data_IF_411177264290
#
_entry.id   IF_411177264290
#
_cell.length_a   1.000
_cell.length_b   1.000
_cell.length_c   1.000
_cell.angle_alpha   90.00
_cell.angle_beta   90.00
_cell.angle_gamma   90.00
#
_symmetry.space_group_name_H-M   'P 1'
#
loop_
_entity.id
_entity.type
_entity.pdbx_description
1 polymer ?
#
# COMPACT_ATOMS: atom_id res chain seq x y z
N UNK A 1 45.27 -47.98 -21.64
CA UNK A 1 45.79 -47.36 -21.86
C UNK A 1 45.42 -46.94 -22.89
N UNK A 2 44.45 -45.82 -23.87
CA UNK A 2 43.98 -45.32 -23.25
C UNK A 2 43.06 -44.55 -24.67
N UNK A 3 41.97 -44.91 -24.65
CA UNK A 3 40.76 -44.64 -25.60
C UNK A 3 39.95 -44.08 -24.72
N UNK A 4 40.37 -42.52 -24.28
CA UNK A 4 39.78 -42.06 -23.68
C UNK A 4 40.24 -39.75 -23.83
N UNK A 5 40.04 -39.52 -25.06
CA UNK A 5 40.37 -38.50 -25.81
C UNK A 5 39.70 -37.70 -26.64
N UNK A 6 38.51 -37.91 -27.52
CA UNK A 6 38.02 -36.96 -28.28
C UNK A 6 37.02 -37.08 -28.44
N UNK A 7 35.74 -36.83 -27.25
CA UNK A 7 34.34 -36.91 -27.11
C UNK A 7 34.20 -35.79 -26.11
N UNK A 8 35.04 -34.99 -25.80
CA UNK A 8 34.88 -33.78 -24.54
C UNK A 8 34.74 -32.56 -24.97
N UNK A 9 34.76 -32.43 -26.53
CA UNK A 9 35.25 -30.91 -26.99
C UNK A 9 33.89 -30.44 -27.13
N UNK A 10 32.72 -31.03 -27.94
CA UNK A 10 31.53 -31.37 -28.39
C UNK A 10 31.01 -31.46 -28.20
N UNK A 11 30.52 -31.70 -26.94
CA UNK A 11 29.30 -31.95 -26.02
C UNK A 11 29.71 -30.82 -25.02
N UNK A 12 30.71 -29.91 -24.74
CA UNK A 12 30.67 -28.75 -23.85
C UNK A 12 29.99 -27.60 -24.16
N UNK A 13 30.15 -27.68 -25.70
CA UNK A 13 29.54 -26.52 -26.76
C UNK A 13 28.22 -27.05 -27.32
N UNK A 14 27.46 -27.77 -26.95
CA UNK A 14 26.15 -27.86 -27.24
C UNK A 14 25.52 -28.07 -25.57
N UNK A 15 26.15 -27.90 -24.40
CA UNK A 15 25.24 -27.88 -23.42
C UNK A 15 25.08 -26.35 -23.25
N UNK A 16 26.40 -25.32 -23.69
CA UNK A 16 25.94 -23.70 -23.66
C UNK A 16 24.91 -23.14 -24.87
N UNK A 17 24.83 -23.78 -25.73
CA UNK A 17 23.96 -23.50 -26.63
C UNK A 17 22.57 -23.63 -25.98
N UNK A 18 22.16 -25.12 -25.78
CA UNK A 18 21.31 -25.30 -24.85
C UNK A 18 20.72 -24.27 -23.51
N UNK A 19 21.63 -24.32 -22.83
CA UNK A 19 21.05 -23.77 -21.24
C UNK A 19 20.48 -22.19 -21.79
N UNK A 20 21.23 -21.84 -22.84
CA UNK A 20 20.84 -20.41 -23.48
C UNK A 20 19.81 -20.01 -23.69
N UNK A 21 19.54 -21.33 -24.65
CA UNK A 21 18.08 -21.19 -25.21
C UNK A 21 16.73 -21.48 -24.12
N UNK A 22 17.10 -22.63 -23.10
CA UNK A 22 16.32 -22.76 -22.00
C UNK A 22 16.16 -21.85 -21.41
N UNK A 23 17.04 -21.22 -20.89
CA UNK A 23 16.57 -19.91 -19.99
C UNK A 23 15.96 -18.79 -20.54
N UNK A 24 16.23 -19.10 -21.94
CA UNK A 24 15.37 -17.69 -22.75
C UNK A 24 14.21 -18.01 -22.85
N UNK A 25 13.98 -19.24 -22.70
CA UNK A 25 12.59 -20.34 -23.11
C UNK A 25 12.06 -19.95 -21.73
N UNK A 26 12.60 -19.92 -20.31
CA UNK A 26 11.74 -19.68 -19.15
C UNK A 26 11.65 -17.98 -19.43
N UNK A 27 12.89 -17.10 -19.47
CA UNK A 27 12.14 -15.93 -19.11
C UNK A 27 11.21 -15.55 -20.47
N UNK A 28 11.45 -15.68 -21.47
CA UNK A 28 10.20 -15.89 -22.45
C UNK A 28 8.90 -16.28 -22.04
N UNK A 29 8.87 -17.26 -21.25
CA UNK A 29 7.66 -17.98 -20.21
C UNK A 29 7.05 -16.94 -19.48
N UNK A 30 8.36 -16.35 -18.44
CA UNK A 30 8.11 -15.88 -17.21
C UNK A 30 7.66 -13.94 -17.93
N UNK A 31 8.20 -13.95 -19.19
CA UNK A 31 7.58 -12.51 -19.65
C UNK A 31 6.37 -12.53 -20.49
N UNK A 32 5.76 -13.93 -21.12
CA UNK A 32 4.57 -13.97 -21.78
C UNK A 32 3.30 -14.64 -20.17
N UNK A 33 4.01 -15.09 -19.26
CA UNK A 33 2.69 -14.62 -18.01
C UNK A 33 3.10 -13.59 -17.43
N UNK A 34 3.92 -12.53 -17.21
CA UNK A 34 4.01 -11.19 -16.76
C UNK A 34 3.17 -10.24 -17.96
N UNK A 35 3.50 -10.66 -19.22
CA UNK A 35 2.41 -10.25 -20.16
C UNK A 35 0.98 -10.95 -20.15
N UNK A 36 0.65 -12.39 -19.54
CA UNK A 36 -1.08 -12.57 -19.53
C UNK A 36 -1.37 -11.75 -18.03
N UNK A 37 -0.49 -11.76 -16.94
CA UNK A 37 -0.89 -11.08 -16.19
C UNK A 37 -1.34 -9.68 -16.35
N UNK A 38 -0.67 -8.70 -17.08
CA UNK A 38 -0.83 -7.62 -17.61
C UNK A 38 -2.13 -7.36 -18.75
N UNK A 39 -2.11 -8.99 -19.66
CA UNK A 39 -2.96 -8.62 -20.46
C UNK A 39 -4.50 -9.63 -19.99
N UNK A 40 -4.53 -9.91 -19.61
CA UNK A 40 -5.73 -10.42 -18.48
C UNK A 40 -6.52 -8.90 -18.02
N UNK A 41 -5.65 -8.10 -17.73
CA UNK A 41 -6.21 -6.67 -17.69
C UNK A 41 -5.80 -5.69 -18.52
N UNK A 42 -5.77 -5.57 -19.77
CA UNK A 42 -5.25 -4.92 -21.28
C UNK A 42 -5.89 -6.00 -22.52
N UNK A 43 -6.45 -6.86 -22.60
CA UNK A 43 -7.23 -7.60 -23.87
C UNK A 43 -8.81 -6.82 -23.81
N UNK A 44 -8.92 -5.42 -23.45
CA UNK A 44 -10.08 -5.06 -23.80
C UNK A 44 -10.06 -3.80 -24.79
N UNK A 45 -9.01 -3.92 -25.25
CA UNK A 45 -8.24 -3.08 -26.09
C UNK A 45 -8.16 -2.62 -27.51
N UNK A 46 -8.59 -4.39 -27.87
CA UNK A 46 -8.28 -5.06 -29.12
C UNK A 46 -9.81 -5.32 -29.53
N UNK A 47 -10.41 -4.38 -30.15
CA UNK A 47 -11.77 -4.32 -31.47
C UNK A 47 -12.38 -2.71 -31.65
N UNK A 48 -11.84 -2.56 -32.39
CA UNK A 48 -12.11 -1.49 -34.09
C UNK A 48 -11.35 -0.64 -33.61
N UNK A 49 -11.16 -0.77 -34.90
CA UNK A 49 -10.25 0.74 -35.86
C UNK A 49 -11.16 1.35 -36.52
N UNK A 50 -10.42 3.01 -36.34
CA UNK A 50 -10.37 4.13 -36.65
C UNK A 50 -11.95 4.93 -36.94
N UNK A 51 -11.90 6.20 -37.64
CA UNK A 51 -10.78 7.23 -36.87
C UNK A 51 -12.20 8.42 -36.76
N UNK A 52 -12.44 8.99 -35.32
CA UNK A 52 -12.76 10.43 -35.24
C UNK A 52 -11.82 11.30 -34.71
N UNK A 53 -11.20 12.71 -35.73
CA UNK A 53 -10.92 13.64 -34.94
C UNK A 53 -12.18 14.45 -35.14
N UNK A 54 -11.22 15.16 -33.42
CA UNK A 54 -11.98 15.98 -32.86
C UNK A 54 -12.32 15.98 -31.19
N UNK A 55 -11.32 15.71 -30.47
CA UNK A 55 -12.27 16.80 -28.85
C UNK A 55 -10.58 17.20 -28.24
N UNK A 56 -9.64 17.70 -29.05
CA UNK A 56 -8.83 18.16 -28.60
C UNK A 56 -8.85 19.91 -28.19
N UNK A 57 -9.78 19.82 -26.94
CA UNK A 57 -9.75 21.09 -26.02
C UNK A 57 -10.79 21.35 -24.52
N UNK A 58 -11.35 20.11 -24.53
CA UNK A 58 -12.15 20.23 -23.44
C UNK A 58 -11.78 18.94 -22.21
N UNK A 59 -10.74 18.17 -22.55
CA UNK A 59 -9.77 17.19 -21.66
C UNK A 59 -8.78 17.60 -20.46
N UNK A 60 -8.83 18.72 -20.60
CA UNK A 60 -7.53 19.55 -19.39
C UNK A 60 -8.13 19.93 -18.23
N UNK A 61 -9.63 19.85 -18.03
CA UNK A 61 -10.81 21.02 -17.14
C UNK A 61 -10.61 19.72 -15.92
N UNK A 62 -10.69 18.49 -16.24
CA UNK A 62 -11.22 18.00 -15.25
C UNK A 62 -10.04 16.98 -14.49
N UNK A 63 -8.50 16.99 -15.09
CA UNK A 63 -7.99 16.56 -14.08
C UNK A 63 -6.67 17.39 -13.63
N UNK A 64 -7.68 18.58 -13.84
CA UNK A 64 -6.83 20.06 -12.70
C UNK A 64 -8.17 19.73 -11.67
N UNK A 65 -9.00 19.66 -11.75
CA UNK A 65 -10.01 19.60 -10.71
C UNK A 65 -9.83 18.81 -9.65
N UNK A 66 -9.26 17.41 -9.75
CA UNK A 66 -9.07 16.35 -9.21
C UNK A 66 -7.92 16.39 -8.82
N UNK A 67 -7.01 17.36 -9.17
CA UNK A 67 -5.58 17.19 -8.52
C UNK A 67 -5.86 18.77 -7.78
N UNK A 68 -6.44 19.82 -7.94
CA UNK A 68 -6.71 20.89 -7.17
C UNK A 68 -7.68 20.11 -5.76
N UNK A 69 -8.59 19.73 -6.06
CA UNK A 69 -9.04 19.08 -4.91
C UNK A 69 -8.36 18.46 -3.72
N UNK A 70 -7.52 17.88 -3.70
CA UNK A 70 -6.12 16.87 -3.55
C UNK A 70 -5.55 17.37 -2.62
N UNK A 71 -5.07 18.45 -3.37
CA UNK A 71 -4.38 19.80 -2.58
C UNK A 71 -4.09 20.17 -1.48
N UNK A 72 -5.91 21.11 -1.43
CA UNK A 72 -6.49 21.49 -0.93
C UNK A 72 -6.77 21.01 0.62
N UNK A 73 -6.63 19.68 1.17
CA UNK A 73 -6.35 18.37 2.05
C UNK A 73 -5.33 18.46 3.23
N UNK A 74 -3.93 18.92 2.54
CA UNK A 74 -3.14 18.79 2.96
C UNK A 74 -2.44 19.94 3.31
N UNK A 75 -2.73 20.87 4.18
CA UNK A 75 -2.21 21.98 4.72
C UNK A 75 -2.43 21.95 6.22
N UNK A 76 -2.01 22.06 7.33
CA UNK A 76 -2.29 21.52 8.19
C UNK A 76 -2.46 23.32 8.79
N UNK A 77 -3.55 23.31 8.88
CA UNK A 77 -3.80 25.09 9.79
C UNK A 77 -3.74 24.45 11.62
N UNK A 78 -2.19 24.63 11.96
CA UNK A 78 -2.21 24.95 12.99
C UNK A 78 -1.18 25.99 13.35
N UNK A 79 -1.78 27.37 13.67
CA UNK A 79 -0.66 28.28 14.09
C UNK A 79 -1.10 27.99 15.35
N UNK A 80 -0.37 27.70 16.70
CA UNK A 80 0.04 28.10 18.12
C UNK A 80 0.86 26.91 18.34
N UNK A 81 1.74 27.96 18.99
CA UNK A 81 2.79 27.71 20.13
C UNK A 81 4.73 27.31 19.47
N UNK A 82 4.96 28.25 19.02
CA UNK A 82 6.43 28.54 19.50
C UNK A 82 6.88 29.85 19.61
N UNK A 83 6.59 30.06 20.95
CA UNK A 83 7.17 30.75 21.82
C UNK A 83 8.13 30.57 22.52
N UNK A 84 9.32 31.11 22.59
CA UNK A 84 10.57 30.95 23.60
C UNK A 84 11.44 30.05 23.44
N UNK A 85 12.50 29.35 22.83
CA UNK A 85 13.58 29.01 23.70
C UNK A 85 15.05 29.85 22.97
N UNK A 86 15.78 30.66 23.10
CA UNK A 86 16.69 31.30 23.71
C UNK A 86 17.33 31.65 22.43
N UNK A 87 17.92 32.63 22.16
CA UNK A 87 18.83 33.26 21.08
C UNK A 87 20.28 33.16 22.69
N UNK A 88 20.86 32.19 21.93
CA UNK A 88 22.42 31.74 22.09
C UNK A 88 23.28 32.78 21.50
N UNK A 89 23.49 34.17 22.13
CA UNK A 89 24.77 34.72 21.49
C UNK A 89 26.16 33.93 21.14
N UNK A 90 26.15 33.85 19.92
CA UNK A 90 27.82 34.26 19.13
C UNK A 90 28.51 34.66 20.30
N UNK A 91 29.47 34.49 21.23
CA UNK A 91 30.44 35.29 21.92
C UNK A 91 31.39 34.77 21.82
N UNK A 92 32.72 35.86 20.41
CA UNK A 92 33.74 35.34 20.27
C UNK A 92 34.41 35.43 21.79
N UNK A 93 35.23 33.92 21.78
CA UNK A 93 36.19 34.32 22.96
C UNK A 93 37.47 33.21 22.03
N UNK A 94 38.20 33.68 21.79
CA UNK A 94 39.67 33.48 21.93
C UNK A 94 40.06 32.36 22.81
N UNK A 95 40.67 31.10 22.54
CA UNK A 95 41.62 30.33 23.00
C UNK A 95 41.37 28.87 23.28
N UNK A 96 42.50 28.06 23.00
CA UNK A 96 42.35 26.35 23.14
C UNK A 96 41.63 25.47 23.53
N UNK A 97 40.59 26.06 24.23
CA UNK A 97 39.57 24.63 25.10
C UNK A 97 38.64 24.67 24.27
N UNK A 98 38.31 24.94 23.19
CA UNK A 98 36.69 25.03 22.78
C UNK A 98 36.65 23.09 22.02
N UNK A 99 37.71 22.50 21.61
CA UNK A 99 37.70 21.62 20.67
C UNK A 99 36.79 20.21 21.97
N UNK A 100 37.16 20.05 23.02
CA UNK A 100 36.62 18.83 23.88
C UNK A 100 35.04 19.18 23.82
N UNK A 101 34.60 20.15 23.87
CA UNK A 101 32.83 19.87 24.18
C UNK A 101 32.39 20.25 23.10
N UNK A 102 32.96 21.06 22.02
CA UNK A 102 32.50 20.19 20.47
C UNK A 102 32.42 18.91 20.08
N UNK A 103 33.64 18.30 20.40
CA UNK A 103 34.33 17.01 19.84
C UNK A 103 33.27 15.95 20.97
N UNK A 104 32.92 16.45 22.46
CA UNK A 104 31.96 15.56 22.88
C UNK A 104 30.43 15.76 22.60
N UNK A 105 29.61 17.18 22.17
CA UNK A 105 28.58 17.61 21.98
C UNK A 105 28.39 16.40 20.47
N UNK A 106 29.36 16.23 19.48
CA UNK A 106 29.76 15.48 18.01
C UNK A 106 29.78 14.07 18.48
N UNK A 107 30.34 13.29 19.65
CA UNK A 107 30.32 12.30 20.08
C UNK A 107 29.10 12.16 20.74
N UNK A 108 28.15 12.85 21.20
CA UNK A 108 27.08 12.32 21.85
C UNK A 108 25.84 12.23 20.64
N UNK A 109 26.17 13.14 19.72
CA UNK A 109 25.30 13.36 18.67
C UNK A 109 25.44 12.24 17.31
N UNK A 110 26.55 11.47 17.53
CA UNK A 110 27.00 10.20 16.68
C UNK A 110 26.50 9.34 17.27
N UNK A 111 26.62 9.01 18.87
CA UNK A 111 26.11 8.22 19.47
C UNK A 111 24.71 8.02 19.69
N UNK A 112 24.42 9.01 19.54
CA UNK A 112 22.52 9.35 19.76
C UNK A 112 21.78 9.11 18.40
N UNK A 113 22.49 9.08 17.07
CA UNK A 113 22.81 9.01 15.73
C UNK A 113 22.75 7.35 15.91
N UNK A 114 23.90 6.97 16.95
CA UNK A 114 23.98 5.45 16.23
C UNK A 114 22.54 4.12 17.36
N UNK A 115 22.65 4.91 18.08
CA UNK A 115 21.37 4.55 19.10
C UNK A 115 20.18 4.29 18.58
N UNK A 116 19.49 5.77 17.82
CA UNK A 116 18.31 6.20 17.35
C UNK A 116 18.27 5.26 15.95
N UNK A 117 19.29 4.82 15.00
CA UNK A 117 19.47 4.22 13.85
C UNK A 117 19.06 2.42 14.43
N UNK A 118 19.84 1.92 15.67
CA UNK A 118 19.87 0.66 15.72
C UNK A 118 18.35 0.47 16.58
N UNK A 119 17.80 1.48 16.93
CA UNK A 119 16.35 1.56 17.55
C UNK A 119 15.09 1.05 16.23
N UNK A 120 15.71 2.07 14.88
CA UNK A 120 14.75 2.10 13.77
C UNK A 120 14.82 0.64 13.20
N UNK A 121 16.19 0.09 13.25
CA UNK A 121 16.42 -1.16 12.86
C UNK A 121 15.60 -2.37 13.70
N UNK A 122 15.86 -2.21 14.70
CA UNK A 122 14.82 -3.19 15.75
C UNK A 122 13.66 -2.73 15.44
N UNK A 123 13.04 -1.48 15.42
CA UNK A 123 11.52 -1.95 14.99
C UNK A 123 11.44 -2.04 13.65
N UNK A 124 12.05 -2.16 12.94
CA UNK A 124 11.91 -2.42 11.44
C UNK A 124 11.62 -4.23 11.60
N UNK A 125 13.08 -4.27 12.05
CA UNK A 125 12.74 -6.15 12.28
C UNK A 125 11.39 -6.69 13.15
N UNK A 126 10.89 -6.05 14.24
CA UNK A 126 9.63 -6.67 14.87
C UNK A 126 8.82 -6.30 13.44
N UNK A 127 8.45 -4.89 13.41
CA UNK A 127 7.93 -5.01 12.41
C UNK A 127 7.84 -6.07 11.00
N UNK A 128 8.56 -6.38 10.52
CA UNK A 128 9.03 -7.47 9.20
C UNK A 128 8.35 -9.06 10.06
N UNK A 129 8.91 -9.41 11.30
CA UNK A 129 8.44 -10.25 11.88
C UNK A 129 7.07 -10.47 11.89
N UNK A 130 6.65 -9.79 11.99
CA UNK A 130 5.22 -9.70 12.03
C UNK A 130 4.48 -10.10 10.84
N UNK A 131 3.61 -11.22 10.86
CA UNK A 131 2.82 -11.01 9.28
C UNK A 131 2.19 -10.51 9.12
N UNK A 132 1.42 -9.26 9.69
CA UNK A 132 0.64 -7.99 9.07
C UNK A 132 1.42 -6.68 8.85
N UNK A 133 2.58 -6.72 9.68
CA UNK A 133 3.71 -5.71 9.16
C UNK A 133 4.30 -5.67 7.80
N UNK A 134 4.58 -7.53 7.68
CA UNK A 134 5.48 -7.91 6.12
C UNK A 134 4.34 -7.91 4.95
N UNK A 135 3.30 -7.99 5.48
CA UNK A 135 2.06 -7.91 4.33
C UNK A 135 2.10 -6.19 4.26
N UNK A 136 1.85 -5.18 5.21
CA UNK A 136 2.06 -3.62 4.62
C UNK A 136 3.40 -2.93 4.36
N UNK A 137 4.82 -3.71 4.44
CA UNK A 137 5.23 -3.28 3.79
C UNK A 137 5.84 -3.64 2.90
N UNK A 138 5.38 -5.02 2.42
CA UNK A 138 5.08 -5.26 0.75
C UNK A 138 4.44 -4.35 -0.10
N UNK A 139 3.19 -4.67 0.25
CA UNK A 139 2.42 -3.19 0.19
C UNK A 139 3.14 -1.85 -0.41
N UNK A 140 3.54 -1.30 0.43
CA UNK A 140 4.13 -0.15 0.12
C UNK A 140 5.37 0.22 -0.98
N UNK A 141 5.68 -1.22 -0.93
CA UNK A 141 7.23 -1.42 -1.79
C UNK A 141 6.71 -1.32 -3.01
N UNK A 142 5.45 -2.58 -3.45
CA UNK A 142 4.76 -3.15 -4.13
C UNK A 142 4.17 -1.62 -5.01
N UNK A 143 3.62 -0.93 -4.44
CA UNK A 143 2.79 0.51 -5.25
C UNK A 143 3.30 1.72 -5.44
N UNK A 144 4.86 1.49 -4.19
CA UNK A 144 5.71 2.56 -4.84
C UNK A 144 6.59 2.46 -6.04
N UNK A 145 6.75 1.29 -6.29
CA UNK A 145 7.57 0.90 -7.24
C UNK A 145 6.86 0.89 -8.48
N UNK A 146 5.59 0.78 -8.30
CA UNK A 146 4.58 1.18 -9.60
C UNK A 146 4.39 2.62 -9.60
N UNK A 147 4.25 3.54 -9.00
CA UNK A 147 4.10 4.77 -9.04
C UNK A 147 5.60 5.32 -9.78
N UNK A 148 6.35 5.13 -8.70
CA UNK A 148 8.01 5.91 -9.03
C UNK A 148 8.57 4.74 -11.04
N UNK A 149 7.87 3.26 -10.97
CA UNK A 149 7.94 2.76 -12.35
C UNK A 149 6.94 3.56 -13.50
N UNK A 150 6.04 3.57 -13.19
CA UNK A 150 4.84 4.56 -14.32
C UNK A 150 5.29 6.06 -14.26
N UNK A 151 5.80 7.01 -13.63
CA UNK A 151 5.95 8.33 -13.61
C UNK A 151 7.61 8.12 -14.41
N UNK A 152 8.03 7.21 -14.01
CA UNK A 152 9.55 6.86 -15.35
C UNK A 152 9.55 6.41 -16.49
N UNK A 153 8.37 5.89 -16.78
CA UNK A 153 7.68 5.57 -17.95
C UNK A 153 7.29 6.36 -18.91
N UNK A 154 6.93 7.65 -18.14
CA UNK A 154 6.19 8.58 -19.02
C UNK A 154 7.23 9.58 -19.04
N UNK A 155 7.92 9.95 -18.49
CA UNK A 155 8.92 10.79 -19.11
C UNK A 155 9.81 10.98 -20.15
N UNK A 156 9.56 9.67 -20.66
CA UNK A 156 10.58 8.95 -21.70
C UNK A 156 10.65 9.72 -23.54
N UNK A 157 10.69 10.72 -23.08
CA UNK A 157 10.97 11.80 -24.26
C UNK A 157 12.60 12.18 -24.36
N UNK A 158 13.94 11.80 -23.09
CA UNK A 158 14.99 11.79 -22.85
C UNK A 158 15.97 10.68 -22.55
N UNK A 159 15.70 10.06 -21.90
CA UNK A 159 16.49 8.64 -21.49
C UNK A 159 16.33 7.26 -21.15
N UNK A 160 17.03 6.37 -22.39
CA UNK A 160 16.69 4.99 -22.71
C UNK A 160 17.31 4.25 -21.09
N UNK A 161 17.76 5.04 -19.79
CA UNK A 161 18.17 4.42 -19.09
C UNK A 161 16.96 4.53 -17.99
N UNK A 162 16.36 5.59 -18.19
CA UNK A 162 15.16 6.17 -17.29
C UNK A 162 13.89 4.85 -17.76
N UNK A 163 13.69 4.80 -18.48
CA UNK A 163 12.78 3.75 -19.36
C UNK A 163 13.33 2.30 -18.93
N UNK A 164 14.71 2.18 -18.60
CA UNK A 164 14.78 0.84 -18.74
C UNK A 164 14.23 0.64 -16.89
N UNK A 165 14.57 1.35 -16.26
CA UNK A 165 14.08 1.17 -14.86
C UNK A 165 13.26 1.19 -14.78
N UNK A 166 12.61 2.07 -15.09
CA UNK A 166 10.55 2.32 -15.13
C UNK A 166 10.11 0.98 -15.71
N UNK A 167 10.48 0.49 -16.60
CA UNK A 167 9.97 -1.19 -17.14
C UNK A 167 10.12 -2.08 -15.83
N UNK A 168 11.83 -2.08 -15.47
CA UNK A 168 12.20 -3.01 -13.85
C UNK A 168 10.98 -2.85 -12.72
N UNK A 169 11.31 -1.56 -12.32
CA UNK A 169 10.05 -1.44 -10.77
C UNK A 169 8.68 -1.53 -11.60
N UNK A 170 8.01 -1.77 -12.72
CA UNK A 170 6.69 -2.38 -12.82
C UNK A 170 6.70 -3.44 -12.67
N UNK A 171 7.80 -4.48 -13.32
CA UNK A 171 7.76 -5.66 -13.47
C UNK A 171 7.93 -5.85 -11.64
N UNK A 172 8.83 -5.01 -10.69
CA UNK A 172 8.87 -5.92 -9.55
C UNK A 172 7.92 -5.54 -8.79
N UNK A 173 7.03 -4.38 -9.26
CA UNK A 173 5.70 -4.50 -8.89
C UNK A 173 4.87 -5.39 -8.87
N UNK A 174 4.64 -5.96 -10.15
CA UNK A 174 3.86 -7.30 -10.44
C UNK A 174 4.35 -8.36 -9.57
N UNK A 175 5.47 -8.52 -9.34
CA UNK A 175 6.03 -9.22 -8.39
C UNK A 175 5.62 -9.52 -7.30
N UNK A 176 5.29 -8.51 -6.59
CA UNK A 176 5.12 -8.32 -5.59
C UNK A 176 3.83 -7.94 -5.26
N UNK A 177 2.99 -7.57 -5.98
CA UNK A 177 1.45 -8.07 -6.20
C UNK A 177 0.87 -9.58 -6.05
N UNK A 178 1.48 -10.14 -6.90
CA UNK A 178 1.44 -11.90 -7.19
C UNK A 178 1.87 -12.61 -5.67
N UNK A 179 3.08 -11.95 -4.70
CA UNK A 179 3.23 -12.27 -3.63
C UNK A 179 2.53 -12.23 -2.69
N UNK A 180 1.72 -11.27 -2.62
CA UNK A 180 0.65 -10.61 -2.18
C UNK A 180 -0.72 -11.82 -2.02
N UNK A 181 -1.03 -11.45 -3.16
CA UNK A 181 -1.91 -13.06 -3.76
C UNK A 181 -1.82 -13.91 -2.46
N UNK A 182 -0.56 -14.73 -2.92
CA UNK A 182 -0.34 -16.13 -2.45
C UNK A 182 -0.32 -15.94 -0.64
N UNK A 183 -0.37 -15.09 -0.64
CA UNK A 183 0.07 -14.51 1.43
C UNK A 183 -1.18 -14.44 1.54
N UNK A 184 -2.11 -13.98 0.90
CA UNK A 184 -3.76 -14.13 0.97
C UNK A 184 -4.54 -15.54 1.60
N UNK A 185 -3.60 -16.45 0.96
CA UNK A 185 -4.03 -17.72 1.04
C UNK A 185 -4.02 -18.67 2.51
N UNK A 186 -3.39 -17.51 3.22
CA UNK A 186 -3.20 -17.55 5.00
C UNK A 186 -4.12 -17.01 5.75
N UNK A 187 -5.37 -15.66 4.96
CA UNK A 187 -5.73 -15.03 5.51
C UNK A 187 -7.63 -15.62 6.10
N UNK A 188 -7.63 -16.71 5.66
CA UNK A 188 -9.01 -16.99 5.40
C UNK A 188 -9.46 -17.26 7.40
N UNK A 189 -8.45 -18.24 7.88
CA UNK A 189 -8.57 -18.55 9.36
C UNK A 189 -8.78 -17.50 10.15
N UNK A 190 -7.86 -16.23 9.84
CA UNK A 190 -7.63 -14.35 10.36
C UNK A 190 -9.00 -14.09 10.47
N UNK A 191 -9.83 -14.13 9.20
CA UNK A 191 -11.01 -13.28 8.90
C UNK A 191 -12.02 -14.13 9.66
N UNK A 192 -11.96 -15.60 9.47
CA UNK A 192 -13.30 -16.41 10.07
C UNK A 192 -12.84 -15.92 11.86
N UNK A 193 -11.78 -16.09 12.74
CA UNK A 193 -11.41 -16.18 13.52
C UNK A 193 -11.88 -14.22 14.22
N UNK A 194 -12.07 -13.55 13.24
CA UNK A 194 -12.12 -12.19 13.60
C UNK A 194 -14.16 -11.77 13.24
N UNK A 195 -14.72 -12.41 11.88
CA UNK A 195 -16.12 -12.79 12.19
C UNK A 195 -16.48 -13.02 13.31
N UNK A 196 -16.11 -14.40 13.92
CA UNK A 196 -16.77 -14.97 15.36
C UNK A 196 -16.41 -14.15 16.00
N UNK A 197 -15.38 -13.29 16.27
CA UNK A 197 -15.29 -12.53 17.47
C UNK A 197 -16.29 -11.22 17.56
N UNK A 198 -16.42 -10.64 16.49
CA UNK A 198 -17.33 -10.02 15.94
C UNK A 198 -18.63 -10.29 16.49
N UNK A 199 -19.02 -11.23 16.20
CA UNK A 199 -20.53 -11.94 15.91
C UNK A 199 -21.54 -11.31 15.29
N UNK A 200 -22.52 -10.80 15.58
CA UNK A 200 -23.98 -9.81 15.25
C UNK A 200 -23.03 -8.69 15.58
N UNK A 201 -21.92 -8.39 16.49
CA UNK A 201 -21.95 -6.86 16.52
C UNK A 201 -22.22 -6.65 18.07
N UNK A 202 -23.17 -7.33 19.01
CA UNK A 202 -23.29 -7.11 20.19
C UNK A 202 -22.85 -6.03 21.05
N UNK A 203 -21.45 -5.95 20.94
CA UNK A 203 -20.29 -4.81 21.59
C UNK A 203 -20.99 -3.20 20.93
N UNK A 204 -21.48 -3.22 19.59
CA UNK A 204 -21.70 -1.65 18.96
C UNK A 204 -23.26 -1.01 19.67
N UNK A 205 -23.17 -0.05 19.81
CA UNK A 205 -24.22 0.51 20.31
C UNK A 205 -25.23 1.21 19.44
N UNK A 206 -24.30 1.53 18.32
CA UNK A 206 -25.16 2.57 16.99
C UNK A 206 -25.42 1.50 16.08
N UNK A 207 -27.17 1.02 16.07
CA UNK A 207 -27.50 -0.18 15.40
C UNK A 207 -27.21 -0.19 13.38
N UNK A 208 -26.78 0.94 13.32
CA UNK A 208 -26.15 1.48 11.84
C UNK A 208 -25.03 0.71 11.59
N UNK A 209 -24.09 1.44 12.81
CA UNK A 209 -22.07 0.72 12.85
C UNK A 209 -22.51 -0.43 12.64
N UNK A 210 -23.23 -1.11 13.95
CA UNK A 210 -23.53 -2.57 13.43
C UNK A 210 -23.79 -3.79 12.15
N UNK A 211 -24.89 -3.02 11.74
CA UNK A 211 -25.25 -3.85 11.23
C UNK A 211 -24.53 -3.59 9.24
N UNK A 212 -23.77 -2.04 9.34
CA UNK A 212 -22.44 -2.31 8.14
C UNK A 212 -21.40 -3.24 8.23
N UNK A 213 -21.12 -3.18 9.77
CA UNK A 213 -20.25 -4.29 10.48
C UNK A 213 -19.91 -5.47 9.87
N UNK A 214 -21.74 -6.16 10.15
CA UNK A 214 -21.54 -7.38 10.09
C UNK A 214 -21.72 -7.70 8.56
N UNK A 215 -22.35 -6.70 7.52
CA UNK A 215 -22.09 -6.51 5.96
C UNK A 215 -20.80 -6.70 5.21
N UNK A 216 -20.12 -5.77 6.24
CA UNK A 216 -19.03 -5.55 5.82
C UNK A 216 -17.93 -6.97 6.13
N UNK A 217 -18.00 -7.64 7.24
CA UNK A 217 -17.08 -8.96 7.44
C UNK A 217 -17.63 -9.73 6.36
N UNK A 218 -19.24 -10.31 5.81
CA UNK A 218 -19.96 -11.43 4.91
C UNK A 218 -19.06 -10.78 3.95
N UNK A 219 -18.82 -9.44 3.30
CA UNK A 219 -17.80 -9.42 1.71
C UNK A 219 -17.04 -9.57 1.96
N UNK A 220 -15.74 -9.48 3.50
CA UNK A 220 -14.48 -9.74 3.37
C UNK A 220 -14.16 -11.30 3.74
N UNK A 221 -15.22 -11.97 4.28
CA UNK A 221 -15.26 -13.73 4.35
C UNK A 221 -15.50 -14.05 3.15
N UNK A 222 -16.53 -13.39 2.44
CA UNK A 222 -16.73 -14.09 0.61
C UNK A 222 -15.42 -13.80 -0.60
N UNK A 223 -14.85 -12.50 -0.08
CA UNK A 223 -13.47 -12.00 -0.79
C UNK A 223 -12.30 -13.46 -1.25
N UNK A 224 -12.02 -13.75 0.10
CA UNK A 224 -10.39 -14.74 -0.02
C UNK A 224 -10.78 -15.89 -0.85
N UNK A 225 -12.08 -16.57 -0.25
CA UNK A 225 -12.45 -17.94 -1.19
C UNK A 225 -12.34 -17.00 -2.90
N UNK A 226 -13.05 -16.49 -3.24
CA UNK A 226 -13.41 -15.86 -4.65
C UNK A 226 -11.84 -15.45 -4.87
N UNK A 227 -11.07 -15.10 -4.49
CA UNK A 227 -9.69 -14.80 -4.94
C UNK A 227 -8.89 -15.93 -4.96
N UNK A 228 -9.36 -16.75 -4.25
CA UNK A 228 -7.97 -18.02 -3.73
C UNK A 228 -8.61 -18.88 -5.36
N UNK A 229 -9.91 -19.01 -6.02
CA UNK A 229 -10.25 -19.95 -6.91
C UNK A 229 -9.97 -19.17 -8.31
N UNK A 230 -9.73 -17.94 -8.23
CA UNK A 230 -9.18 -16.86 -9.51
C UNK A 230 -7.34 -17.36 -9.33
N UNK A 231 -6.75 -17.56 -8.27
CA UNK A 231 -5.61 -17.33 -8.60
C UNK A 231 -5.02 -19.23 -8.66
N UNK A 232 -5.81 -19.61 -8.57
CA UNK A 232 -5.46 -21.32 -8.52
C UNK A 232 -6.53 -21.46 -9.93
N UNK A 233 -6.73 -20.98 -11.01
CA UNK A 233 -7.01 -20.91 -11.96
C UNK A 233 -6.08 -20.46 -13.22
N UNK A 234 -5.68 -19.37 -12.63
CA UNK A 234 -4.50 -18.85 -13.11
C UNK A 234 -3.31 -19.41 -12.94
N UNK A 235 -3.22 -20.02 -12.20
CA UNK A 235 -1.96 -21.02 -11.86
C UNK A 235 -1.64 -22.79 -12.37
N UNK A 236 -3.19 -22.71 -13.07
CA UNK A 236 -3.66 -23.83 -13.89
C UNK A 236 -3.69 -25.21 -12.97
N UNK A 237 -4.01 -24.94 -11.39
CA UNK A 237 -4.24 -26.16 -10.34
C UNK A 237 -5.60 -26.37 -10.63
N UNK A 238 -6.53 -25.75 -11.27
CA UNK A 238 -8.01 -26.24 -11.42
C UNK A 238 -8.13 -25.81 -12.80
N UNK A 239 -9.39 -26.38 -13.40
CA UNK A 239 -9.66 -25.78 -15.10
C UNK A 239 -11.36 -24.78 -14.73
N UNK A 240 -10.88 -23.98 -14.33
CA UNK A 240 -12.02 -22.78 -14.22
C UNK A 240 -11.46 -21.68 -15.20
N UNK A 241 -12.36 -20.82 -15.40
CA UNK A 241 -11.94 -19.52 -15.90
C UNK A 241 -11.69 -18.47 -15.08
N UNK A 242 -10.33 -17.86 -14.77
CA UNK A 242 -10.20 -16.90 -13.73
C UNK A 242 -11.24 -15.55 -14.08
N UNK A 243 -11.40 -14.57 -15.15
CA UNK A 243 -11.77 -13.88 -15.10
C UNK A 243 -12.80 -13.13 -13.85
N UNK A 244 -14.25 -14.40 -14.14
CA UNK A 244 -15.23 -14.11 -13.59
C UNK A 244 -14.96 -14.40 -12.26
N UNK A 245 -14.26 -14.95 -11.42
CA UNK A 245 -13.64 -15.05 -10.24
C UNK A 245 -12.88 -13.64 -9.56
N UNK A 246 -11.99 -13.42 -10.61
CA UNK A 246 -11.28 -12.19 -10.43
C UNK A 246 -12.27 -10.79 -10.36
N UNK A 247 -13.15 -10.69 -11.06
CA UNK A 247 -14.38 -9.76 -11.27
C UNK A 247 -14.97 -9.92 -9.75
N UNK A 248 -15.74 -11.02 -9.48
CA UNK A 248 -16.47 -10.77 -7.97
C UNK A 248 -15.26 -10.68 -7.22
N UNK A 249 -14.17 -11.19 -6.83
CA UNK A 249 -13.06 -10.86 -5.63
C UNK A 249 -13.38 -9.31 -5.69
N UNK A 250 -13.06 -8.52 -6.93
CA UNK A 250 -12.46 -6.75 -7.31
C UNK A 250 -13.92 -6.22 -6.60
N UNK A 251 -15.02 -6.96 -6.81
CA UNK A 251 -16.52 -6.49 -6.94
C UNK A 251 -16.89 -6.71 -4.99
N UNK A 252 -16.23 -7.82 -4.73
CA UNK A 252 -16.61 -8.31 -2.88
C UNK A 252 -15.81 -6.86 -2.28
N UNK A 253 -14.29 -7.07 -3.22
CA UNK A 253 -13.70 -5.72 -2.13
C UNK A 253 -13.98 -4.53 -1.96
N UNK A 254 -14.15 -3.93 -3.18
CA UNK A 254 -14.88 -2.56 -3.74
C UNK A 254 -15.90 -2.57 -2.68
N UNK A 255 -16.90 -3.40 -2.41
CA UNK A 255 -17.88 -3.83 -1.69
C UNK A 255 -17.68 -3.10 0.00
N UNK A 256 -16.81 -4.02 0.26
CA UNK A 256 -16.22 -3.89 1.76
C UNK A 256 -15.72 -2.54 1.88
N UNK A 257 -14.89 -2.02 0.72
CA UNK A 257 -14.19 -0.74 1.17
C UNK A 257 -15.23 0.30 1.25
N UNK A 258 -16.58 0.35 0.53
CA UNK A 258 -17.46 1.18 0.30
C UNK A 258 -18.38 1.06 1.72
N UNK A 259 -18.65 0.15 2.50
CA UNK A 259 -19.11 0.12 3.76
C UNK A 259 -18.14 0.36 4.62
N UNK A 260 -17.07 0.02 4.32
CA UNK A 260 -15.51 0.81 5.48
C UNK A 260 -15.58 2.08 5.85
N UNK A 261 -15.71 3.11 4.28
CA UNK A 261 -16.32 4.17 4.34
C UNK A 261 -17.42 4.75 5.45
N UNK A 262 -18.57 4.02 4.92
CA UNK A 262 -19.68 4.56 5.63
C UNK A 262 -20.04 4.27 6.67
N UNK A 263 -19.00 3.18 7.27
CA UNK A 263 -18.94 2.62 8.67
C UNK A 263 -18.17 3.99 9.47
N UNK A 264 -17.25 4.28 8.81
CA UNK A 264 -16.11 5.41 9.51
C UNK A 264 -16.93 6.73 9.60
N UNK A 265 -17.27 7.21 8.20
CA UNK A 265 -18.34 8.33 8.12
C UNK A 265 -19.00 8.56 9.40
N UNK A 266 -20.14 7.20 9.66
CA UNK A 266 -21.13 6.86 10.51
C UNK A 266 -20.61 7.41 12.26
N UNK A 267 -18.99 6.23 12.12
CA UNK A 267 -18.39 6.65 13.89
C UNK A 267 -18.03 8.43 13.85
N UNK A 268 -17.18 8.86 12.87
CA UNK A 268 -17.25 9.64 12.74
C UNK A 268 -18.44 11.51 13.13
N UNK A 269 -19.65 10.73 12.77
CA UNK A 269 -20.76 11.78 12.78
C UNK A 269 -20.79 11.58 14.47
N UNK A 270 -20.88 10.58 15.09
CA UNK A 270 -21.21 10.26 16.25
C UNK A 270 -20.14 10.60 17.77
N UNK A 271 -19.22 10.23 16.74
CA UNK A 271 -17.60 11.37 17.69
C UNK A 271 -17.92 12.75 17.91
N UNK A 272 -18.02 13.32 16.80
CA UNK A 272 -18.65 14.36 16.63
C UNK A 272 -19.87 15.45 17.07
N UNK A 273 -20.77 14.26 17.54
CA UNK A 273 -21.89 14.76 18.31
C UNK A 273 -21.35 14.78 20.03
N UNK A 274 -20.86 13.31 20.06
CA UNK A 274 -20.18 13.81 21.40
C UNK A 274 -19.42 14.59 22.13
N UNK A 275 -18.35 14.89 21.12
CA UNK A 275 -17.71 16.08 21.29
C UNK A 275 -18.21 17.77 21.93
N UNK A 276 -19.27 17.56 20.86
CA UNK A 276 -20.24 18.84 21.19
C UNK A 276 -20.56 18.45 22.52
N UNK A 277 -21.32 17.45 22.82
CA UNK A 277 -22.04 17.52 23.77
C UNK A 277 -22.02 17.28 25.35
N UNK A 278 -20.10 17.15 25.62
CA UNK A 278 -19.80 17.43 26.92
C UNK A 278 -18.56 18.44 27.26
N UNK A 279 -18.89 19.07 28.25
CA UNK A 279 -17.95 19.56 29.07
C UNK A 279 -16.89 18.67 29.65
N UNK A 280 -16.13 17.86 28.61
CA UNK A 280 -15.12 16.90 29.42
C UNK A 280 -13.83 17.62 29.28
N UNK A 281 -12.78 16.75 30.49
CA UNK A 281 -11.86 17.01 30.85
C UNK A 281 -10.93 17.00 29.35
N UNK A 282 -9.58 18.01 29.36
CA UNK A 282 -8.51 17.38 28.26
C UNK A 282 -8.35 16.74 28.15
N UNK A 283 -8.05 15.44 28.47
CA UNK A 283 -7.67 14.30 28.45
C UNK A 283 -8.71 13.35 27.50
N UNK A 284 -10.07 13.63 27.90
CA UNK A 284 -11.00 12.74 26.77
C UNK A 284 -11.16 13.51 25.41
N UNK A 285 -11.04 14.67 25.63
CA UNK A 285 -10.98 15.45 24.66
C UNK A 285 -9.53 15.30 23.70
N UNK A 286 -8.61 15.40 23.91
CA UNK A 286 -7.57 14.63 23.07
C UNK A 286 -7.79 13.35 22.50
N UNK A 287 -8.56 12.17 23.11
CA UNK A 287 -8.55 10.58 22.49
C UNK A 287 -9.93 10.98 21.96
N UNK A 288 -10.86 11.50 21.83
CA UNK A 288 -12.00 11.70 20.90
C UNK A 288 -11.40 11.79 19.71
N UNK A 289 -10.35 13.36 19.86
CA UNK A 289 -9.97 13.81 18.41
C UNK A 289 -8.84 12.72 18.06
N UNK A 290 -8.37 11.86 18.77
CA UNK A 290 -7.34 10.93 18.20
C UNK A 290 -8.32 10.05 17.50
N UNK A 291 -9.63 9.56 18.33
CA UNK A 291 -10.05 8.57 17.27
C UNK A 291 -10.83 9.07 15.97
N UNK A 292 -10.88 10.64 16.07
CA UNK A 292 -11.57 10.86 14.75
C UNK A 292 -10.72 10.88 13.63
N UNK A 293 -9.59 11.64 13.99
CA UNK A 293 -8.23 11.84 13.23
C UNK A 293 -8.15 9.75 12.89
N UNK A 294 -8.29 9.02 13.49
CA UNK A 294 -8.29 7.26 12.79
C UNK A 294 -9.57 7.21 12.16
N UNK A 295 -10.22 7.70 12.24
CA UNK A 295 -11.72 7.34 11.45
C UNK A 295 -11.51 8.41 9.89
N UNK A 296 -11.11 9.06 10.26
CA UNK A 296 -10.44 10.59 8.79
C UNK A 296 -9.52 9.64 8.25
N UNK A 297 -8.53 9.26 8.51
CA UNK A 297 -7.46 8.07 7.69
C UNK A 297 -7.98 7.05 7.41
N UNK A 298 -8.88 6.38 8.09
CA UNK A 298 -9.29 5.31 7.25
C UNK A 298 -10.38 5.26 6.56
N UNK A 299 -11.06 6.31 6.20
CA UNK A 299 -11.87 7.03 4.86
C UNK A 299 -10.90 7.46 4.15
N UNK A 300 -9.95 7.84 4.09
CA UNK A 300 -8.92 8.37 2.88
C UNK A 300 -8.19 7.24 2.64
N UNK A 301 -7.51 6.69 3.51
CA UNK A 301 -7.13 4.91 2.59
C UNK A 301 -7.87 4.04 2.07
N UNK A 302 -9.24 3.81 2.73
CA UNK A 302 -10.56 3.31 1.66
C UNK A 302 -10.97 3.70 0.55
N UNK A 303 -10.68 5.25 0.45
CA UNK A 303 -10.99 5.85 -0.36
C UNK A 303 -9.98 5.95 -2.03
N UNK A 304 -9.08 5.86 -0.89
CA UNK A 304 -7.72 5.43 -1.80
C UNK A 304 -7.86 4.06 -2.96
N UNK A 305 -7.97 3.01 -1.71
CA UNK A 305 -8.06 1.73 -2.30
C UNK A 305 -9.52 1.82 -3.38
N UNK A 306 -10.52 1.97 -3.28
CA UNK A 306 -11.81 2.22 -3.39
C UNK A 306 -11.73 2.66 -4.82
N UNK A 307 -10.29 3.47 -5.23
CA UNK A 307 -10.42 4.20 -6.31
C UNK A 307 -9.90 2.89 -7.32
N UNK A 308 -8.38 2.25 -7.03
CA UNK A 308 -7.83 1.03 -7.50
C UNK A 308 -8.70 0.10 -7.79
N UNK A 309 -9.88 0.00 -6.96
CA UNK A 309 -10.95 -1.45 -6.83
C UNK A 309 -11.33 -0.90 -8.28
N UNK A 310 -12.12 0.35 -8.55
CA UNK A 310 -13.02 0.54 -9.69
C UNK A 310 -12.29 0.44 -10.87
N UNK A 311 -11.19 0.95 -10.76
CA UNK A 311 -10.69 0.53 -12.48
C UNK A 311 -10.35 -0.45 -12.69
N UNK A 312 -9.99 -1.28 -11.82
CA UNK A 312 -9.65 -2.93 -12.14
C UNK A 312 -11.30 -3.44 -12.50
N UNK A 313 -12.23 -2.98 -12.48
CA UNK A 313 -13.73 -3.33 -12.98
C UNK A 313 -13.68 -3.33 -14.59
N UNK A 314 -14.70 -3.94 -14.75
CA UNK A 314 -15.06 -4.11 -16.16
C UNK A 314 -15.50 -2.49 -17.12
N UNK A 315 -14.71 -1.83 -18.44
CA UNK A 315 -14.93 -0.92 -18.92
C UNK A 315 -16.64 -0.34 -19.45
N UNK A 316 -16.64 0.49 -19.05
CA UNK A 316 -17.95 0.85 -18.90
C UNK A 316 -18.76 1.17 -17.28
N UNK A 317 -18.03 0.67 -16.56
CA UNK A 317 -18.14 1.09 -15.06
C UNK A 317 -17.34 2.38 -14.84
N UNK A 318 -17.99 3.46 -14.44
CA UNK A 318 -17.24 4.38 -13.98
C UNK A 318 -15.61 5.00 -14.57
N UNK A 319 -14.87 4.84 -14.30
CA UNK A 319 -13.52 4.94 -14.26
C UNK A 319 -12.63 3.72 -14.92
N UNK A 320 -13.22 2.78 -14.87
CA UNK A 320 -12.97 1.43 -15.11
C UNK A 320 -11.91 1.11 -16.62
N UNK A 321 -10.77 0.68 -16.25
CA UNK A 321 -9.64 0.77 -17.20
C UNK A 321 -8.72 2.31 -17.53
N UNK A 322 -8.98 3.69 -16.54
CA UNK A 322 -9.01 4.72 -17.00
C UNK A 322 -7.72 5.04 -16.57
N UNK A 323 -6.87 4.34 -15.33
CA UNK A 323 -6.40 5.13 -14.39
C UNK A 323 -4.84 4.70 -14.85
N UNK A 324 -3.70 5.55 -15.30
CA UNK A 324 -2.23 5.37 -15.70
C UNK A 324 -1.51 4.72 -14.36
N UNK A 325 -0.64 3.89 -14.59
CA UNK A 325 0.17 2.70 -13.41
C UNK A 325 0.57 3.89 -12.44
N UNK A 326 0.88 5.03 -12.59
CA UNK A 326 1.90 5.65 -12.10
C UNK A 326 0.41 5.97 -10.69
N UNK A 327 -0.64 6.18 -11.07
CA UNK A 327 -2.10 6.70 -10.50
C UNK A 327 -2.65 5.46 -9.61
N UNK A 328 -2.05 4.30 -10.30
CA UNK A 328 -2.72 2.93 -9.43
C UNK A 328 -1.67 3.41 -8.26
N UNK A 329 -0.21 3.60 -8.34
CA UNK A 329 0.39 3.52 -7.46
C UNK A 329 0.64 4.84 -6.61
N UNK A 330 0.15 5.66 -6.82
CA UNK A 330 -0.07 6.75 -6.57
C UNK A 330 -0.83 6.53 -5.08
N UNK A 331 -2.06 6.16 -5.44
CA UNK A 331 -3.60 5.67 -4.70
C UNK A 331 -3.01 4.69 -3.43
N UNK A 332 -2.57 3.64 -4.28
CA UNK A 332 -2.22 2.19 -3.56
C UNK A 332 -0.83 2.75 -2.51
N UNK A 333 0.12 3.80 -2.96
CA UNK A 333 1.06 4.51 -1.93
C UNK A 333 0.54 4.95 -0.74
N UNK A 334 -0.66 5.72 -1.02
CA UNK A 334 -1.23 6.66 -0.08
C UNK A 334 -1.87 5.90 1.10
N UNK A 335 -2.55 5.08 0.55
CA UNK A 335 -3.23 4.16 1.40
C UNK A 335 -2.26 3.36 2.37
N UNK A 336 -1.56 2.92 1.70
CA UNK A 336 -0.30 2.06 2.25
C UNK A 336 0.33 2.67 3.29
N UNK A 337 0.68 3.57 3.26
CA UNK A 337 1.30 4.70 4.18
C UNK A 337 0.44 4.97 5.25
N UNK A 338 -0.79 5.48 4.81
CA UNK A 338 -1.84 5.76 6.03
C UNK A 338 -2.24 4.44 6.92
N UNK A 339 -2.02 3.18 6.32
CA UNK A 339 -2.26 1.91 7.25
C UNK A 339 -0.59 1.70 8.26
N UNK A 340 0.30 2.11 7.61
CA UNK A 340 1.72 2.16 8.25
C UNK A 340 1.61 2.63 9.74
N UNK A 341 1.26 4.24 9.05
CA UNK A 341 0.68 5.25 10.38
C UNK A 341 0.19 4.76 11.17
N UNK A 342 -1.15 4.70 10.85
CA UNK A 342 -2.19 4.16 12.26
C UNK A 342 -1.72 2.47 12.54
N UNK A 343 -1.31 1.85 11.86
CA UNK A 343 -0.05 0.71 12.89
C UNK A 343 0.72 0.77 14.29
N UNK A 344 1.85 1.82 13.59
CA UNK A 344 2.43 2.59 14.47
C UNK A 344 1.68 3.30 15.83
N UNK A 345 0.63 4.02 15.29
CA UNK A 345 -0.35 4.54 16.76
C UNK A 345 -1.09 3.81 17.19
N UNK A 346 -1.26 2.58 17.21
CA UNK A 346 -1.92 1.57 18.07
C UNK A 346 -0.84 0.84 18.85
N UNK A 347 0.05 0.64 18.74
CA UNK A 347 1.33 0.24 19.47
C UNK A 347 1.39 1.05 20.24
N UNK A 348 1.78 2.29 20.27
CA UNK A 348 2.31 3.19 21.29
C UNK A 348 0.74 3.16 22.46
N UNK A 349 -0.51 2.72 22.27
CA UNK A 349 -1.20 2.84 23.29
C UNK A 349 -1.29 1.50 24.52
N UNK A 350 -0.59 0.50 23.92
CA UNK A 350 -0.33 -0.88 24.53
C UNK A 350 0.73 -0.46 25.61
N UNK A 351 1.38 0.21 25.57
CA UNK A 351 2.51 0.57 26.79
C UNK A 351 2.25 1.23 27.70
N UNK A 352 0.89 2.29 27.64
CA UNK A 352 0.44 3.01 28.94
C UNK A 352 -0.43 2.36 29.54
N UNK A 353 -1.07 1.28 29.28
CA UNK A 353 -2.38 0.52 30.25
C UNK A 353 -1.40 -0.54 30.91
N UNK A 354 -0.45 -0.88 31.20
CA UNK A 354 0.58 -1.83 32.12
C UNK A 354 1.19 -0.94 33.15
N UNK A 355 0.98 0.36 33.51
CA UNK A 355 1.33 0.97 34.62
C UNK A 355 0.32 1.29 35.39
N UNK A 356 -1.04 1.33 35.24
CA UNK A 356 -2.18 1.73 36.53
C UNK A 356 -3.14 0.53 36.94
N UNK A 357 -1.53 -0.73 37.37
CA UNK A 357 -2.93 -1.07 38.80
C UNK A 357 -2.19 -0.75 39.93
N UNK A 358 -3.08 0.44 41.08
CA UNK A 358 -2.94 0.29 42.19
C UNK A 358 -3.09 -1.11 43.18
N UNK A 359 -2.25 -1.58 43.46
CA UNK A 359 -2.44 -1.96 44.88
C UNK A 359 -2.91 -3.64 44.96
#
# INVERSE_FOLDING_TARGET
MDCHTHYVSVSARREKKGSGKVRAVIEQKRELEACKYNNNHCSQEESLTSPVLLAGRRRRSIESTIFYLSLLWVLPVSKSSWGNRSRAKTANLTGDGVGLIDFLINLAALRQSGADMQRCLESLVQLLESYRGRDKVIRTVCYGSQLVGGVLSRRAEADVRSQRLGKSLLLFSAQLSHCRTVLRLFDDLSMLAYSHSYGFGNGEEDAAVRWISVLNNVADQLYYPCEHIAWAADAELIRVKSDKWWLFSTVLWGTSLLLGILRSLRVLLLLRKKLKKRHEGRNSRSQLRRQMRGELLSILSSMADLSNAIHWMPPGFLWAGRFPNWLVGLMGTTSSLIGLIQMNAGSGDQSDTTQSSPE
#
